data_IF_199644335258
#
_entry.id   IF_199644335258
#
_cell.length_a   1.000
_cell.length_b   1.000
_cell.length_c   1.000
_cell.angle_alpha   90.00
_cell.angle_beta   90.00
_cell.angle_gamma   90.00
#
_symmetry.space_group_name_H-M   'P 1'
#
loop_
_entity.id
_entity.type
_entity.pdbx_description
1 polymer ?
#
# COMPACT_ATOMS: atom_id res chain seq x y z
N UNK A 1 -15.95 -17.98 -6.45
CA UNK A 1 -15.39 -19.24 -7.39
C UNK A 1 -14.68 -17.67 -8.70
N UNK A 2 -14.79 -16.75 -8.45
CA UNK A 2 -13.97 -16.24 -9.77
C UNK A 2 -13.94 -14.45 -9.08
N UNK A 3 -13.15 -14.15 -9.29
CA UNK A 3 -12.86 -12.49 -8.61
C UNK A 3 -12.96 -11.49 -10.02
N UNK A 4 -13.31 -10.64 -10.11
CA UNK A 4 -13.54 -9.21 -10.85
C UNK A 4 -12.52 -8.15 -10.01
N UNK A 5 -11.01 -7.85 -10.17
CA UNK A 5 -10.28 -6.93 -9.86
C UNK A 5 -9.84 -6.01 -10.73
N UNK A 6 -10.51 -4.47 -9.83
CA UNK A 6 -10.13 -3.21 -10.44
C UNK A 6 -8.97 -2.17 -10.07
N UNK A 7 -8.73 -2.59 -8.52
CA UNK A 7 -7.22 -2.39 -7.81
C UNK A 7 -6.47 -2.14 -8.22
N UNK A 8 -5.84 -1.81 -9.26
CA UNK A 8 -4.67 -1.61 -9.74
C UNK A 8 -3.06 -3.07 -9.11
N UNK A 9 -3.22 -2.32 -8.11
CA UNK A 9 -2.45 -3.34 -6.89
C UNK A 9 -2.79 -4.95 -6.92
N UNK A 10 -3.83 -5.30 -6.73
CA UNK A 10 -4.68 -6.70 -7.00
C UNK A 10 -4.82 -6.82 -8.65
N UNK A 11 -4.52 -6.24 -9.44
CA UNK A 11 -4.84 -6.54 -11.36
C UNK A 11 -2.72 -7.48 -10.88
N UNK A 12 -2.16 -6.08 -10.08
CA UNK A 12 -0.38 -6.76 -10.24
C UNK A 12 -0.62 -7.85 -9.94
N UNK A 13 -1.23 -8.05 -8.94
CA UNK A 13 -1.06 -9.56 -7.63
C UNK A 13 -0.90 -10.75 -8.36
N UNK A 14 -2.55 -10.16 -9.41
CA UNK A 14 -2.81 -11.50 -9.97
C UNK A 14 -2.42 -11.85 -11.19
N UNK A 15 -2.09 -10.16 -11.85
CA UNK A 15 -1.44 -11.03 -13.40
C UNK A 15 -0.19 -10.63 -13.90
N UNK A 16 0.55 -9.86 -12.81
CA UNK A 16 2.20 -9.15 -12.92
C UNK A 16 1.81 -8.04 -13.98
N UNK A 17 0.70 -7.81 -14.28
CA UNK A 17 0.39 -6.47 -14.77
C UNK A 17 0.59 -4.65 -14.40
N UNK A 18 1.33 -4.00 -15.02
CA UNK A 18 0.92 -2.24 -14.16
C UNK A 18 0.67 -1.74 -15.25
N UNK A 19 -0.34 -0.37 -15.32
CA UNK A 19 -0.41 0.28 -16.02
C UNK A 19 -1.22 1.92 -15.60
N UNK A 20 -0.31 2.70 -15.59
CA UNK A 20 -1.52 3.66 -14.99
C UNK A 20 -2.21 3.61 -13.19
N UNK A 21 -1.16 2.95 -12.89
CA UNK A 21 -1.61 2.83 -11.55
C UNK A 21 -2.55 4.17 -10.79
N UNK A 22 -2.15 5.20 -10.57
CA UNK A 22 -2.74 6.24 -10.24
C UNK A 22 -4.11 6.83 -10.86
N UNK A 23 -3.85 6.69 -12.50
CA UNK A 23 -5.65 6.88 -13.17
C UNK A 23 -6.16 5.58 -12.87
N UNK A 24 -5.75 4.89 -12.43
CA UNK A 24 -6.70 3.44 -12.70
C UNK A 24 -7.72 3.78 -11.05
N UNK A 25 -6.62 4.16 -10.27
CA UNK A 25 -7.53 4.31 -8.76
C UNK A 25 -8.67 4.90 -8.49
N UNK A 26 -8.60 5.74 -9.78
CA UNK A 26 -9.79 6.93 -9.99
C UNK A 26 -10.68 6.41 -10.84
N UNK A 27 -10.07 5.86 -12.29
CA UNK A 27 -11.12 5.58 -13.20
C UNK A 27 -11.28 3.72 -13.57
N UNK A 28 -11.80 3.23 -13.41
CA UNK A 28 -12.56 1.90 -13.43
C UNK A 28 -11.98 1.44 -14.76
N UNK A 29 -11.09 1.68 -15.52
CA UNK A 29 -10.65 1.38 -16.88
C UNK A 29 -10.03 0.14 -17.27
N UNK A 30 -9.42 -0.44 -16.24
CA UNK A 30 -8.59 -1.58 -16.29
C UNK A 30 -8.59 -2.50 -15.22
N UNK A 31 -8.97 -3.70 -15.72
CA UNK A 31 -9.61 -4.58 -14.73
C UNK A 31 -9.54 -6.01 -15.09
N UNK A 32 -9.25 -7.37 -14.43
CA UNK A 32 -9.31 -8.63 -14.95
C UNK A 32 -10.42 -9.57 -14.20
N UNK A 33 -10.49 -10.56 -15.04
CA UNK A 33 -11.41 -11.27 -14.20
C UNK A 33 -10.37 -12.66 -14.01
N UNK A 34 -10.28 -13.35 -12.71
CA UNK A 34 -9.64 -14.50 -12.14
C UNK A 34 -10.79 -15.30 -11.59
N UNK A 35 -11.00 -16.67 -12.61
CA UNK A 35 -11.62 -17.50 -11.83
C UNK A 35 -11.03 -18.79 -11.36
N UNK A 36 -11.86 -19.41 -10.46
CA UNK A 36 -10.94 -20.67 -9.62
C UNK A 36 -10.72 -21.82 -10.86
N UNK A 37 -11.41 -22.08 -11.77
CA UNK A 37 -11.11 -22.54 -13.49
C UNK A 37 -11.49 -21.94 -14.50
N UNK A 38 -10.81 -22.15 -15.14
CA UNK A 38 -11.23 -21.08 -16.49
C UNK A 38 -10.01 -20.07 -17.18
N UNK A 39 -10.17 -19.45 -18.18
CA UNK A 39 -9.11 -18.40 -17.99
C UNK A 39 -8.95 -17.60 -17.35
N UNK A 40 -7.71 -16.74 -17.52
CA UNK A 40 -7.35 -15.53 -16.95
C UNK A 40 -7.90 -14.07 -18.13
N UNK A 41 -8.44 -13.56 -17.58
CA UNK A 41 -8.84 -12.45 -19.01
C UNK A 41 -8.23 -11.25 -18.07
N UNK A 42 -7.70 -10.64 -18.73
CA UNK A 42 -7.15 -9.12 -18.25
C UNK A 42 -8.43 -8.15 -19.53
N UNK A 43 -8.58 -7.30 -19.51
CA UNK A 43 -9.34 -6.04 -19.94
C UNK A 43 -8.90 -4.75 -19.89
N UNK A 44 -8.39 -4.56 -21.35
CA UNK A 44 -7.02 -3.73 -21.19
C UNK A 44 -8.00 -2.49 -22.21
N UNK A 45 -7.02 -1.44 -21.93
CA UNK A 45 -7.81 -0.29 -22.68
C UNK A 45 -7.73 -0.33 -24.39
N UNK A 46 -8.77 0.49 -24.77
CA UNK A 46 -8.91 0.03 -26.20
C UNK A 46 -7.68 0.20 -27.18
N UNK A 47 -7.16 -0.71 -27.50
CA UNK A 47 -6.18 -0.73 -28.95
C UNK A 47 -4.82 -0.91 -28.21
N UNK A 48 -4.39 -1.12 -26.55
CA UNK A 48 -3.39 -1.52 -25.88
C UNK A 48 -3.09 -3.03 -25.32
N UNK A 49 -4.00 -3.63 -26.05
CA UNK A 49 -3.35 -5.37 -25.61
C UNK A 49 -2.47 -5.86 -26.06
N UNK A 50 -1.48 -5.26 -26.83
CA UNK A 50 -0.21 -5.43 -27.17
C UNK A 50 1.00 -5.60 -26.20
N UNK A 51 0.61 -4.20 -24.89
CA UNK A 51 1.19 -3.96 -23.70
C UNK A 51 1.50 -5.37 -22.85
N UNK A 52 0.45 -5.91 -23.22
CA UNK A 52 0.33 -7.55 -21.90
C UNK A 52 0.20 -8.42 -22.39
N UNK A 53 0.99 -8.79 -23.59
CA UNK A 53 0.60 -10.15 -24.74
C UNK A 53 1.48 -11.29 -24.26
N UNK A 54 3.25 -10.14 -23.90
CA UNK A 54 4.20 -11.06 -23.17
C UNK A 54 3.83 -11.91 -21.81
N UNK A 55 2.96 -11.29 -21.12
CA UNK A 55 2.73 -12.12 -19.77
C UNK A 55 2.34 -13.53 -19.95
N UNK A 56 2.90 -14.12 -19.35
CA UNK A 56 2.53 -15.64 -19.13
C UNK A 56 1.24 -16.51 -18.08
N UNK A 57 0.59 -14.92 -17.55
CA UNK A 57 -0.51 -15.13 -16.27
C UNK A 57 -1.46 -14.99 -17.42
N UNK A 58 -1.53 -14.45 -18.27
CA UNK A 58 -2.89 -14.15 -19.08
C UNK A 58 -2.93 -14.56 -20.18
N UNK A 59 -4.55 -15.44 -20.38
CA UNK A 59 -4.97 -16.68 -21.20
C UNK A 59 -5.63 -15.75 -21.96
N UNK A 60 -6.71 -14.80 -21.88
CA UNK A 60 -7.33 -13.65 -22.74
C UNK A 60 -6.98 -12.29 -22.47
N UNK A 61 -7.08 -11.40 -23.96
CA UNK A 61 -6.73 -9.70 -23.32
C UNK A 61 -8.32 -9.48 -24.18
N UNK A 62 -9.33 -8.68 -23.70
CA UNK A 62 -10.19 -8.19 -24.38
C UNK A 62 -10.16 -6.99 -23.58
N UNK A 63 -10.96 -5.61 -24.70
CA UNK A 63 -11.02 -4.10 -24.71
C UNK A 63 -11.95 -4.21 -23.34
N UNK A 64 -11.46 -3.31 -22.22
CA UNK A 64 -12.12 -2.76 -21.21
C UNK A 64 -13.40 -2.12 -21.59
N UNK A 65 -14.61 -3.15 -21.23
CA UNK A 65 -16.19 -1.86 -20.95
C UNK A 65 -16.19 -0.94 -19.60
N UNK A 66 -16.09 0.22 -19.91
CA UNK A 66 -15.97 1.15 -19.00
C UNK A 66 -17.43 1.52 -18.85
N UNK A 67 -18.04 2.41 -17.29
CA UNK A 67 -19.00 3.39 -17.48
C UNK A 67 -19.11 4.23 -16.40
N UNK A 68 -18.23 5.17 -16.60
CA UNK A 68 -17.66 6.38 -15.63
C UNK A 68 -18.34 7.33 -16.45
N UNK A 69 -18.69 8.34 -15.84
CA UNK A 69 -19.42 10.06 -16.71
C UNK A 69 -18.55 10.57 -17.40
N UNK A 70 -16.64 10.26 -16.69
CA UNK A 70 -15.77 11.03 -17.85
C UNK A 70 -15.59 10.52 -19.35
N UNK A 71 -15.38 9.02 -19.03
CA UNK A 71 -15.48 8.56 -20.64
C UNK A 71 -16.71 8.46 -21.53
N UNK A 72 -17.39 8.37 -20.62
CA UNK A 72 -18.84 7.88 -21.32
C UNK A 72 -20.32 8.76 -21.55
N UNK A 73 -20.04 9.73 -20.91
CA UNK A 73 -21.21 11.12 -20.41
C UNK A 73 -22.53 10.39 -20.42
N UNK A 74 -23.40 11.00 -21.17
CA UNK A 74 -24.89 10.32 -20.97
C UNK A 74 -25.18 9.22 -21.57
N UNK A 75 -23.74 7.84 -21.76
CA UNK A 75 -24.13 6.51 -22.55
C UNK A 75 -23.36 6.13 -21.44
N UNK A 76 -23.51 6.43 -20.06
CA UNK A 76 -22.79 5.56 -18.81
C UNK A 76 -23.83 4.43 -18.57
N UNK A 77 -25.03 4.62 -18.58
CA UNK A 77 -25.61 3.81 -18.55
C UNK A 77 -26.35 2.79 -19.19
N UNK A 78 -25.78 3.05 -20.42
CA UNK A 78 -26.18 2.06 -21.51
C UNK A 78 -24.07 0.99 -21.70
N UNK A 79 -23.28 1.92 -20.80
CA UNK A 79 -21.82 0.88 -21.17
C UNK A 79 -21.95 -0.08 -20.02
N UNK A 80 -22.72 0.28 -18.66
CA UNK A 80 -23.23 -0.50 -17.93
C UNK A 80 -23.97 -1.91 -18.28
N UNK A 81 -24.80 -1.02 -18.36
CA UNK A 81 -25.76 -2.49 -19.17
C UNK A 81 -24.58 -3.64 -20.20
N UNK A 82 -24.00 -3.29 -20.93
CA UNK A 82 -22.95 -3.97 -21.92
C UNK A 82 -21.77 -4.63 -20.81
N UNK A 83 -21.64 -4.37 -19.97
CA UNK A 83 -20.40 -4.91 -18.83
C UNK A 83 -21.41 -6.09 -17.88
N UNK A 84 -22.72 -5.76 -17.74
CA UNK A 84 -23.38 -6.77 -16.68
C UNK A 84 -23.74 -8.06 -17.29
N UNK A 85 -23.99 -8.08 -18.93
CA UNK A 85 -24.01 -8.92 -19.71
C UNK A 85 -22.70 -9.46 -20.19
N UNK A 86 -21.85 -8.77 -20.17
CA UNK A 86 -20.13 -9.20 -20.12
C UNK A 86 -20.25 -10.35 -19.00
N UNK A 87 -20.43 -9.62 -17.74
CA UNK A 87 -19.93 -10.40 -16.47
C UNK A 87 -21.52 -11.75 -16.69
N UNK A 88 -22.70 -11.68 -16.94
CA UNK A 88 -23.43 -12.33 -17.17
C UNK A 88 -23.71 -13.63 -18.01
N UNK A 89 -22.05 -13.38 -18.81
CA UNK A 89 -21.49 -14.36 -19.88
C UNK A 89 -20.89 -15.48 -19.18
N UNK A 90 -19.63 -14.67 -18.62
CA UNK A 90 -19.18 -15.27 -17.77
C UNK A 90 -19.43 -16.08 -16.18
N UNK A 91 -20.80 -15.65 -15.92
CA UNK A 91 -21.17 -16.47 -14.88
C UNK A 91 -21.70 -17.91 -15.54
N UNK A 92 -22.58 -17.70 -16.52
CA UNK A 92 -22.99 -19.03 -17.43
C UNK A 92 -21.60 -19.85 -17.64
N UNK A 93 -20.43 -19.52 -18.04
CA UNK A 93 -19.32 -20.26 -18.16
C UNK A 93 -18.63 -21.03 -17.06
N UNK A 94 -18.46 -20.03 -16.02
CA UNK A 94 -17.18 -20.27 -15.26
C UNK A 94 -17.94 -20.69 -13.87
N UNK A 95 -19.15 -19.72 -13.43
CA UNK A 95 -19.31 -20.07 -11.99
C UNK A 95 -20.89 -21.17 -11.72
N UNK A 96 -20.70 -22.03 -10.75
CA UNK A 96 -21.42 -23.19 -10.05
C UNK A 96 -22.69 -22.46 -9.47
N UNK A 97 -22.19 -21.32 -8.65
CA UNK A 97 -22.85 -20.33 -8.26
C UNK A 97 -23.01 -18.84 -8.62
N UNK A 98 -23.86 -18.08 -8.10
CA UNK A 98 -24.15 -16.99 -8.24
C UNK A 98 -23.14 -15.62 -7.80
N UNK A 99 -22.23 -16.04 -7.34
CA UNK A 99 -21.30 -15.39 -6.39
C UNK A 99 -20.28 -15.11 -7.18
N UNK A 100 -19.94 -13.55 -7.06
CA UNK A 100 -18.51 -13.31 -7.57
C UNK A 100 -17.74 -12.00 -6.65
N UNK A 101 -16.64 -12.65 -6.22
CA UNK A 101 -16.17 -11.48 -5.04
C UNK A 101 -14.89 -10.46 -6.11
N UNK A 102 -15.79 -9.15 -5.80
CA UNK A 102 -14.98 -7.80 -6.33
C UNK A 102 -14.42 -7.04 -5.49
N UNK A 103 -13.19 -6.16 -5.55
CA UNK A 103 -12.80 -5.29 -4.78
C UNK A 103 -13.01 -3.91 -4.73
N UNK A 104 -13.09 -3.54 -5.76
CA UNK A 104 -13.74 -2.12 -6.32
C UNK A 104 -14.76 -2.22 -7.00
N UNK A 105 -15.91 -1.56 -6.00
CA UNK A 105 -17.23 -1.46 -7.63
C UNK A 105 -18.12 -0.28 -7.37
N UNK A 106 -18.81 0.57 -8.16
CA UNK A 106 -19.51 1.63 -7.63
C UNK A 106 -21.40 1.12 -7.33
N UNK A 107 -22.15 1.65 -6.26
CA UNK A 107 -23.38 1.16 -6.24
C UNK A 107 -24.04 0.69 -7.22
N UNK A 108 -23.73 1.68 -8.29
CA UNK A 108 -24.84 1.49 -9.63
C UNK A 108 -24.40 -0.07 -9.63
N UNK A 109 -23.21 -0.19 -10.34
CA UNK A 109 -22.76 -1.57 -10.97
C UNK A 109 -23.24 -2.79 -9.90
N UNK A 110 -23.09 -2.57 -8.56
CA UNK A 110 -23.65 -3.72 -7.42
C UNK A 110 -25.07 -3.73 -7.57
N UNK A 111 -25.99 -2.76 -7.58
CA UNK A 111 -27.63 -2.77 -7.63
C UNK A 111 -27.88 -3.49 -9.29
N UNK A 112 -27.28 -3.59 -10.22
CA UNK A 112 -27.48 -4.00 -11.16
C UNK A 112 -26.93 -5.46 -11.96
N UNK A 113 -25.83 -5.71 -10.89
CA UNK A 113 -25.30 -7.23 -11.05
C UNK A 113 -26.96 -7.81 -9.95
N UNK A 114 -26.71 -7.25 -8.88
CA UNK A 114 -27.94 -8.15 -7.66
C UNK A 114 -29.59 -8.24 -8.66
N UNK A 115 -29.54 -7.17 -9.28
CA UNK A 115 -30.97 -7.18 -10.08
C UNK A 115 -31.21 -8.74 -10.99
N UNK A 116 -29.71 -8.96 -11.81
CA UNK A 116 -29.53 -10.05 -12.45
C UNK A 116 -29.55 -11.62 -11.31
N UNK A 117 -28.99 -11.28 -10.39
CA UNK A 117 -29.59 -12.68 -9.43
C UNK A 117 -28.01 -12.85 -9.15
N UNK A 118 -27.02 -11.97 -9.62
CA UNK A 118 -25.36 -12.22 -9.17
C UNK A 118 -25.46 -11.42 -7.84
N UNK A 119 -25.03 -12.36 -6.57
CA UNK A 119 -24.00 -11.75 -5.92
C UNK A 119 -22.70 -11.44 -5.73
N UNK A 120 -23.15 -9.87 -5.04
CA UNK A 120 -21.42 -9.54 -5.22
C UNK A 120 -20.74 -9.91 -3.43
N UNK A 121 -19.60 -9.99 -3.36
CA UNK A 121 -18.75 -10.30 -2.17
C UNK A 121 -17.63 -9.52 -2.24
N UNK A 122 -16.86 -9.08 -0.92
CA UNK A 122 -16.09 -8.04 -0.72
C UNK A 122 -14.55 -9.28 -1.27
N UNK A 123 -14.04 -8.80 -2.13
CA UNK A 123 -12.48 -9.38 -2.62
C UNK A 123 -11.31 -9.19 -1.82
N UNK A 124 -11.15 -8.19 -1.17
CA UNK A 124 -9.92 -7.98 -0.32
C UNK A 124 -9.94 -8.27 0.93
N UNK A 125 -10.98 -8.80 1.03
CA UNK A 125 -10.63 -10.16 2.65
C UNK A 125 -9.75 -10.98 1.93
N UNK A 126 -10.10 -11.87 0.77
CA UNK A 126 -9.76 -12.86 -0.10
C UNK A 126 -8.23 -12.95 -0.14
N UNK A 127 -8.02 -11.54 -0.97
CA UNK A 127 -6.41 -11.21 -1.61
C UNK A 127 -5.63 -10.32 -0.38
N UNK A 128 -5.93 -9.73 0.61
CA UNK A 128 -5.23 -9.57 2.15
C UNK A 128 -4.67 -10.90 2.37
N UNK A 129 -5.81 -11.87 2.19
CA UNK A 129 -5.30 -13.43 3.17
C UNK A 129 -4.22 -13.77 2.38
N UNK A 130 -4.28 -13.81 0.82
CA UNK A 130 -3.40 -14.37 -0.51
C UNK A 130 -1.90 -13.76 0.02
N UNK A 131 -2.17 -12.67 0.48
CA UNK A 131 -0.75 -11.32 -0.10
C UNK A 131 0.13 -11.49 1.54
N UNK A 132 -0.67 -11.74 2.62
CA UNK A 132 0.29 -11.94 3.94
C UNK A 132 1.36 -12.46 4.33
N UNK A 133 1.30 -14.15 3.70
CA UNK A 133 2.51 -14.77 3.44
C UNK A 133 3.55 -14.53 2.04
N UNK A 134 4.68 -14.37 2.20
CA UNK A 134 5.33 -13.28 0.74
C UNK A 134 5.95 -14.76 0.33
N UNK A 135 6.45 -14.83 -0.88
CA UNK A 135 6.78 -15.93 -1.76
C UNK A 135 8.22 -15.88 -1.57
N UNK A 136 9.33 -16.52 -1.95
CA UNK A 136 10.85 -16.34 -2.05
C UNK A 136 11.14 -14.91 -3.40
N UNK A 137 10.29 -15.25 -4.15
CA UNK A 137 10.48 -13.92 -5.13
C UNK A 137 9.67 -12.65 -4.85
N UNK A 138 9.05 -12.49 -4.11
CA UNK A 138 8.16 -11.26 -3.48
C UNK A 138 8.97 -11.00 -2.39
N UNK A 139 9.86 -11.57 -1.15
CA UNK A 139 11.07 -11.08 -0.43
C UNK A 139 11.87 -10.70 -1.50
N UNK A 140 12.31 -11.38 -2.36
CA UNK A 140 13.30 -10.72 -3.40
C UNK A 140 13.26 -9.12 -3.62
N UNK A 141 11.68 -9.20 -4.43
CA UNK A 141 11.61 -7.47 -5.24
C UNK A 141 11.49 -6.62 -3.30
N UNK A 142 10.91 -7.03 -2.57
CA UNK A 142 10.61 -6.42 -1.33
C UNK A 142 12.19 -5.76 -0.86
N UNK A 143 13.30 -6.82 -0.93
CA UNK A 143 14.64 -6.52 -0.57
C UNK A 143 15.26 -5.71 -1.85
N UNK A 144 14.83 -5.35 -2.98
CA UNK A 144 15.36 -4.43 -4.11
C UNK A 144 14.63 -3.46 -3.73
N UNK A 145 13.30 -3.11 -3.15
CA UNK A 145 12.39 -1.77 -2.92
C UNK A 145 13.46 -1.14 -1.79
N UNK A 146 13.94 -1.70 -0.70
CA UNK A 146 14.39 -1.40 0.60
C UNK A 146 15.61 -0.59 0.06
N UNK A 147 16.76 -1.26 -0.62
CA UNK A 147 17.91 -0.96 -1.07
C UNK A 147 17.63 0.09 -1.55
N UNK A 148 16.64 0.58 -2.71
CA UNK A 148 16.53 1.93 -2.71
C UNK A 148 15.93 2.89 -2.18
N UNK A 149 15.64 2.41 -1.18
CA UNK A 149 14.79 3.34 -0.22
C UNK A 149 16.61 4.01 0.83
N UNK A 150 16.68 2.64 1.08
CA UNK A 150 18.02 3.23 2.12
C UNK A 150 18.58 4.03 0.95
N UNK A 151 18.97 3.70 0.12
CA UNK A 151 19.90 5.09 -0.83
C UNK A 151 19.41 6.17 -0.71
N UNK A 152 18.11 6.37 -1.13
CA UNK A 152 17.15 7.99 -1.09
C UNK A 152 17.44 8.36 0.41
N UNK A 153 16.98 7.81 1.56
CA UNK A 153 17.34 8.32 2.99
C UNK A 153 18.55 8.42 3.42
N UNK A 154 19.63 7.46 2.50
CA UNK A 154 21.02 8.66 2.68
C UNK A 154 21.44 9.47 1.99
N UNK A 155 20.19 9.55 1.13
CA UNK A 155 20.96 11.18 0.01
C UNK A 155 20.27 12.09 0.60
N UNK A 156 18.87 11.95 1.39
CA UNK A 156 18.51 12.89 2.07
C UNK A 156 19.37 13.09 3.40
N UNK A 157 19.43 12.51 4.15
CA UNK A 157 20.45 12.86 5.04
C UNK A 157 22.00 13.23 4.65
N UNK A 158 22.13 12.99 3.42
CA UNK A 158 23.47 14.17 3.34
C UNK A 158 23.37 15.22 2.59
N UNK A 159 22.69 15.75 2.29
CA UNK A 159 22.08 16.50 1.44
C UNK A 159 21.46 17.61 2.17
N UNK A 160 20.58 17.45 3.56
CA UNK A 160 20.09 18.16 4.07
C UNK A 160 20.88 19.17 4.90
N UNK A 161 20.17 20.34 4.61
CA UNK A 161 21.11 21.49 5.13
C UNK A 161 20.32 22.29 5.24
N UNK A 162 20.56 23.95 6.39
CA UNK A 162 19.91 24.83 6.52
C UNK A 162 19.34 25.52 5.20
N UNK A 163 17.97 25.92 5.22
CA UNK A 163 18.01 26.64 3.66
C UNK A 163 17.28 25.96 3.39
N UNK A 164 17.06 24.34 3.16
CA UNK A 164 16.28 24.08 2.17
C UNK A 164 14.91 23.53 2.67
N UNK A 165 13.78 23.54 1.51
CA UNK A 165 12.30 23.51 2.06
C UNK A 165 12.26 22.07 2.13
N UNK A 166 11.41 21.57 2.64
CA UNK A 166 10.56 20.21 2.77
C UNK A 166 10.61 19.62 1.62
N UNK A 167 9.88 20.39 0.40
CA UNK A 167 9.68 20.00 -0.55
C UNK A 167 11.03 19.30 -1.48
N UNK A 168 12.19 20.07 -1.22
CA UNK A 168 12.94 20.19 -1.76
C UNK A 168 14.43 18.91 -1.01
N UNK A 169 14.00 18.40 -0.14
CA UNK A 169 14.32 17.56 0.76
C UNK A 169 13.70 16.14 0.44
N UNK A 170 12.14 16.20 0.01
CA UNK A 170 11.13 15.17 -0.14
C UNK A 170 11.60 14.49 -1.70
N UNK A 171 11.77 15.61 -2.59
CA UNK A 171 12.04 15.38 -3.76
C UNK A 171 13.51 14.73 -4.31
N UNK A 172 14.42 14.27 -3.37
CA UNK A 172 15.64 13.34 -3.68
C UNK A 172 15.19 12.22 -3.47
N UNK A 173 14.26 11.79 -2.57
CA UNK A 173 13.51 10.52 -2.53
C UNK A 173 12.99 9.96 -3.68
N UNK A 174 12.10 11.06 -5.03
CA UNK A 174 11.44 10.59 -5.74
C UNK A 174 12.59 10.43 -6.79
N UNK A 175 13.32 11.43 -6.83
CA UNK A 175 14.28 11.14 -8.00
C UNK A 175 14.71 9.54 -8.00
N UNK A 176 15.31 9.59 -6.47
CA UNK A 176 16.48 8.67 -6.31
C UNK A 176 15.27 7.28 -6.59
N UNK A 177 14.38 6.72 -6.14
CA UNK A 177 13.16 6.03 -6.83
C UNK A 177 13.49 5.89 -8.24
N UNK A 178 12.73 7.01 -8.69
CA UNK A 178 12.63 7.16 -10.35
C UNK A 178 14.30 6.16 -10.68
N UNK A 179 15.53 6.85 -10.51
CA UNK A 179 16.49 6.45 -11.56
C UNK A 179 17.04 5.52 -10.62
N UNK A 180 16.32 4.24 -10.02
CA UNK A 180 16.37 2.67 -9.70
C UNK A 180 15.46 2.00 -9.58
N UNK A 181 14.82 2.49 -10.85
CA UNK A 181 13.66 1.78 -11.59
C UNK A 181 12.47 1.43 -10.66
N UNK A 182 12.56 2.12 -9.45
CA UNK A 182 11.17 2.20 -8.61
C UNK A 182 10.27 3.00 -9.62
N UNK A 183 8.57 3.19 -9.19
CA UNK A 183 7.63 3.51 -9.24
C UNK A 183 7.21 4.98 -9.11
N UNK A 184 6.19 5.16 -7.97
CA UNK A 184 5.54 6.27 -7.17
C UNK A 184 5.88 6.50 -6.46
N UNK A 185 5.42 7.01 -5.28
CA UNK A 185 5.47 6.98 -3.56
C UNK A 185 3.80 7.28 -3.28
N UNK A 186 3.26 6.86 -2.02
CA UNK A 186 1.96 6.86 -2.20
C UNK A 186 1.89 8.19 -1.38
N UNK A 187 2.11 8.62 -0.28
CA UNK A 187 2.30 9.88 0.35
C UNK A 187 3.71 10.63 0.20
N UNK A 188 3.73 11.70 0.76
CA UNK A 188 4.73 12.94 0.92
C UNK A 188 4.88 13.48 2.49
N UNK A 189 4.84 12.11 3.47
CA UNK A 189 4.91 12.36 4.62
C UNK A 189 6.46 12.78 5.00
N UNK A 190 6.57 14.55 5.12
CA UNK A 190 7.99 14.86 5.55
C UNK A 190 7.42 15.76 5.79
N UNK A 191 7.86 16.47 7.73
CA UNK A 191 7.62 17.49 8.30
C UNK A 191 8.78 17.96 9.02
N UNK A 192 8.82 19.10 9.30
CA UNK A 192 10.24 20.15 10.32
C UNK A 192 9.72 20.52 11.09
N UNK A 193 10.36 20.43 12.48
CA UNK A 193 10.35 21.50 13.62
C UNK A 193 9.30 21.28 13.68
N UNK A 194 8.34 22.07 14.29
CA UNK A 194 7.09 22.03 15.31
C UNK A 194 5.73 21.84 14.33
N UNK A 195 6.22 21.23 13.14
CA UNK A 195 5.36 20.62 11.90
C UNK A 195 5.37 19.40 12.21
N UNK A 196 6.26 18.70 12.97
CA UNK A 196 6.66 17.34 12.63
C UNK A 196 5.34 16.70 13.79
N UNK A 197 4.56 17.64 14.76
CA UNK A 197 3.68 16.86 15.70
C UNK A 197 2.06 17.72 14.91
N UNK A 198 1.14 17.70 14.62
CA UNK A 198 1.23 16.23 14.64
C UNK A 198 1.44 15.17 13.79
N UNK A 199 1.38 13.70 13.42
CA UNK A 199 2.13 12.89 12.50
C UNK A 199 1.16 13.18 11.16
N UNK A 200 1.57 12.28 10.32
CA UNK A 200 0.69 12.38 8.82
C UNK A 200 0.79 14.16 8.03
N UNK A 201 1.87 15.13 8.10
CA UNK A 201 1.90 15.97 7.69
C UNK A 201 2.75 15.70 6.17
N UNK A 202 2.33 16.43 5.04
CA UNK A 202 2.89 16.12 3.81
C UNK A 202 3.68 17.26 4.15
N UNK A 203 5.12 17.03 3.12
CA UNK A 203 6.07 18.14 3.13
C UNK A 203 5.70 19.53 2.39
N UNK A 204 6.02 20.49 2.60
CA UNK A 204 5.46 21.89 1.92
C UNK A 204 6.48 22.94 1.58
N UNK A 205 6.50 24.31 1.44
CA UNK A 205 7.28 24.98 0.80
C UNK A 205 8.07 25.75 2.17
N UNK A 206 7.93 25.01 3.50
CA UNK A 206 8.53 25.53 4.40
C UNK A 206 9.66 25.63 4.95
N UNK A 207 10.68 26.71 4.67
CA UNK A 207 12.35 26.35 4.79
C UNK A 207 12.74 26.10 6.19
N UNK A 208 13.74 24.44 6.38
CA UNK A 208 14.28 24.28 7.48
C UNK A 208 15.19 25.13 7.88
N UNK A 209 15.02 24.99 9.22
CA UNK A 209 16.35 25.87 9.93
C UNK A 209 17.30 25.03 10.76
N UNK A 210 18.48 25.64 11.12
CA UNK A 210 19.24 24.65 11.67
C UNK A 210 18.47 24.24 13.02
N UNK A 211 18.93 23.31 13.73
CA UNK A 211 18.48 22.28 14.67
C UNK A 211 17.39 21.76 14.89
N UNK A 212 16.15 22.29 13.88
CA UNK A 212 14.70 21.33 13.35
C UNK A 212 15.28 19.71 13.74
N UNK A 213 14.24 19.03 14.19
CA UNK A 213 13.94 17.85 13.45
C UNK A 213 13.29 17.95 12.41
N UNK A 214 13.40 16.94 11.71
CA UNK A 214 12.92 16.58 10.55
C UNK A 214 12.55 15.11 10.33
N UNK A 215 11.63 15.19 10.34
CA UNK A 215 10.87 13.65 10.84
C UNK A 215 10.08 13.30 8.99
N UNK A 216 10.22 11.87 8.78
CA UNK A 216 9.58 11.40 7.31
C UNK A 216 9.43 9.87 7.35
N UNK A 217 8.51 9.66 6.48
CA UNK A 217 8.01 8.07 5.73
C UNK A 217 8.33 8.27 4.55
N UNK A 218 8.22 6.60 4.64
CA UNK A 218 8.76 6.64 2.55
C UNK A 218 7.72 6.21 1.70
N UNK A 219 6.61 5.42 2.09
CA UNK A 219 5.75 4.53 2.00
C UNK A 219 5.71 4.83 0.55
N UNK A 220 6.99 4.29 -0.63
CA UNK A 220 7.75 4.00 -1.30
C UNK A 220 7.57 2.98 -2.54
N UNK A 221 6.97 2.99 -3.57
CA UNK A 221 6.57 2.14 -4.09
C UNK A 221 7.55 1.85 -5.15
N UNK A 222 8.60 0.98 -4.69
CA UNK A 222 9.87 0.87 -5.49
C UNK A 222 9.88 -0.36 -6.79
N UNK A 223 11.30 -0.50 -6.89
CA UNK A 223 11.53 -1.80 -8.00
C UNK A 223 10.19 -2.94 -7.88
N UNK A 224 9.81 -3.11 -9.34
CA UNK A 224 9.00 -4.48 -9.08
C UNK A 224 7.58 -3.85 -8.61
N UNK A 225 7.16 -2.77 -8.23
CA UNK A 225 5.99 -2.33 -7.75
C UNK A 225 5.51 -2.92 -5.42
N UNK A 226 7.03 -2.70 -5.33
CA UNK A 226 6.97 -3.66 -3.94
C UNK A 226 7.24 -2.13 -2.99
N UNK A 227 6.62 -2.42 -1.86
CA UNK A 227 6.63 -0.85 -1.04
C UNK A 227 7.95 -1.38 -0.38
N UNK A 228 8.73 -0.18 0.30
CA UNK A 228 9.23 0.33 1.25
C UNK A 228 8.78 0.83 2.20
N UNK A 229 8.39 0.93 3.21
CA UNK A 229 7.95 1.98 4.53
C UNK A 229 9.39 2.17 5.15
N UNK A 230 9.77 2.69 5.65
CA UNK A 230 11.15 3.36 6.34
C UNK A 230 10.93 4.82 6.99
N UNK A 231 10.82 4.86 8.18
CA UNK A 231 10.80 6.19 8.63
C UNK A 231 12.11 6.47 9.10
N UNK A 232 12.27 7.81 9.90
CA UNK A 232 13.16 8.73 10.07
C UNK A 232 13.59 9.60 10.21
N UNK A 233 14.17 10.22 11.57
CA UNK A 233 14.27 11.56 11.87
C UNK A 233 15.27 12.06 11.77
N UNK A 234 15.86 13.28 11.47
CA UNK A 234 17.11 13.44 11.26
C UNK A 234 16.79 14.72 11.74
N UNK A 235 18.42 15.98 12.43
CA UNK A 235 18.15 17.13 12.75
C UNK A 235 19.29 17.60 11.90
N UNK A 236 18.31 18.78 11.36
CA UNK A 236 18.43 20.00 10.33
C UNK A 236 20.27 20.43 10.93
N UNK A 237 21.28 20.56 9.96
CA UNK A 237 22.68 20.73 10.64
C UNK A 237 23.57 19.40 11.33
N UNK A 238 22.80 18.23 11.32
CA UNK A 238 23.44 16.82 12.15
C UNK A 238 23.36 17.06 13.47
N UNK A 239 23.26 18.53 14.33
CA UNK A 239 23.98 18.78 15.66
C UNK A 239 22.73 18.15 16.72
N UNK A 240 22.37 17.42 17.09
CA UNK A 240 21.03 16.64 18.31
C UNK A 240 21.34 17.49 19.63
N UNK A 241 20.22 18.30 20.64
CA UNK A 241 20.58 18.54 21.59
C UNK A 241 20.09 17.07 22.08
N UNK A 242 20.09 17.47 23.84
CA UNK A 242 19.89 16.12 24.39
C UNK A 242 18.64 15.79 24.74
N UNK A 243 17.73 16.68 24.40
CA UNK A 243 16.19 16.47 24.70
C UNK A 243 16.16 15.77 23.32
N UNK A 244 16.39 15.80 22.27
CA UNK A 244 16.50 15.34 20.98
C UNK A 244 17.26 13.64 21.06
N UNK A 245 18.40 13.75 21.69
CA UNK A 245 18.57 12.71 21.74
C UNK A 245 17.74 11.35 22.92
N UNK A 246 17.14 12.02 23.97
CA UNK A 246 16.57 11.18 24.53
C UNK A 246 14.89 11.01 23.86
N UNK A 247 14.35 11.71 22.92
CA UNK A 247 13.26 11.36 22.58
C UNK A 247 13.70 10.34 21.07
N UNK A 248 14.64 10.66 20.29
CA UNK A 248 15.42 9.33 19.12
C UNK A 248 15.67 7.93 19.94
N UNK A 249 16.40 8.44 21.21
CA UNK A 249 16.70 6.92 21.73
C UNK A 249 15.61 6.13 22.25
N UNK A 250 14.34 6.89 22.49
CA UNK A 250 13.11 5.87 23.11
C UNK A 250 12.28 5.55 22.27
N UNK A 251 12.67 5.96 20.88
CA UNK A 251 11.59 5.97 19.67
C UNK A 251 12.65 4.41 19.21
N UNK A 252 14.06 4.66 19.16
CA UNK A 252 14.84 3.23 18.93
C UNK A 252 14.89 2.54 19.90
N UNK A 253 14.41 2.17 21.46
CA UNK A 253 14.38 1.49 21.83
C UNK A 253 13.35 0.89 22.19
N UNK A 254 12.18 1.44 21.89
CA UNK A 254 10.56 0.74 20.68
C UNK A 254 10.75 -0.20 20.02
N UNK A 255 11.70 0.49 19.29
CA UNK A 255 11.46 -0.50 17.93
C UNK A 255 12.14 -1.26 17.90
N UNK A 256 13.55 -1.37 18.74
CA UNK A 256 14.56 -2.56 19.02
C UNK A 256 13.88 -3.81 19.98
N UNK A 257 12.93 -2.74 20.91
CA UNK A 257 12.32 -3.93 21.84
C UNK A 257 10.99 -4.93 21.28
N UNK A 258 10.36 -4.40 20.45
CA UNK A 258 9.99 -4.78 19.51
C UNK A 258 9.67 -6.08 18.79
N UNK A 259 10.81 -5.46 18.06
CA UNK A 259 11.53 -6.31 17.08
C UNK A 259 12.47 -8.01 17.66
N UNK A 260 13.04 -7.65 18.64
CA UNK A 260 13.47 -8.80 19.46
C UNK A 260 11.95 -9.64 20.28
N UNK A 261 10.64 -9.23 20.15
CA UNK A 261 9.39 -9.85 20.86
C UNK A 261 9.34 -11.22 19.63
N UNK A 262 9.09 -10.08 18.24
CA UNK A 262 8.60 -10.89 17.05
C UNK A 262 8.69 -12.51 16.66
N UNK A 263 8.56 -13.53 16.69
CA UNK A 263 8.98 -14.76 15.97
C UNK A 263 7.33 -15.80 15.33
N UNK A 264 7.56 -16.08 14.27
CA UNK A 264 6.56 -17.04 14.42
C UNK A 264 6.24 -17.98 14.86
N UNK A 265 4.64 -17.59 15.26
CA UNK A 265 4.15 -18.61 16.33
C UNK A 265 3.49 -17.60 17.28
N UNK A 266 4.44 -16.90 17.34
CA UNK A 266 3.42 -15.63 18.54
C UNK A 266 2.18 -15.32 18.12
N UNK A 267 1.46 -15.08 19.24
CA UNK A 267 0.20 -14.44 18.72
C UNK A 267 0.02 -12.81 18.82
N UNK A 268 -0.87 -12.03 18.21
CA UNK A 268 -0.74 -10.58 18.20
C UNK A 268 -1.26 -10.51 19.59
N UNK A 269 -1.75 -11.02 19.84
CA UNK A 269 -2.30 -10.65 21.59
C UNK A 269 -1.14 -10.98 22.48
N UNK A 270 -0.39 -11.94 22.49
CA UNK A 270 0.92 -12.17 23.01
C UNK A 270 2.19 -10.48 23.11
N UNK A 271 2.11 -10.47 21.80
CA UNK A 271 2.73 -9.57 21.37
C UNK A 271 2.55 -7.51 21.67
N UNK A 272 0.89 -7.50 21.41
CA UNK A 272 0.29 -6.31 22.21
C UNK A 272 0.76 -6.53 23.60
N UNK A 273 0.43 -7.48 24.47
CA UNK A 273 0.84 -7.61 26.49
C UNK A 273 2.33 -8.08 26.25
N UNK A 274 3.29 -7.79 25.36
CA UNK A 274 4.89 -7.66 25.71
C UNK A 274 5.52 -6.60 25.31
N UNK A 275 4.69 -6.09 24.22
CA UNK A 275 5.16 -4.40 23.40
C UNK A 275 5.82 -3.34 24.76
N UNK A 276 6.68 -2.42 23.97
CA UNK A 276 7.38 -1.76 24.87
C UNK A 276 6.23 -0.50 25.28
N UNK A 277 6.03 -0.68 26.83
CA UNK A 277 5.13 0.29 27.08
C UNK A 277 5.49 1.64 26.97
N UNK A 278 4.91 2.36 26.13
CA UNK A 278 5.10 3.96 25.77
C UNK A 278 4.91 4.51 26.94
N UNK A 279 5.87 5.68 27.26
CA UNK A 279 5.44 6.53 28.69
C UNK A 279 4.46 7.60 28.35
N UNK A 280 3.45 7.92 29.71
CA UNK A 280 1.95 8.42 29.90
C UNK A 280 2.29 9.82 29.18
N UNK A 281 3.54 10.75 29.49
CA UNK A 281 3.68 11.99 29.02
C UNK A 281 3.53 12.15 26.93
N UNK A 282 4.04 10.99 26.48
CA UNK A 282 3.69 10.95 25.22
C UNK A 282 2.73 9.75 24.68
N UNK A 283 2.33 9.20 25.37
CA UNK A 283 1.14 8.28 24.97
C UNK A 283 0.13 8.86 24.00
N UNK A 284 -0.28 10.12 24.53
CA UNK A 284 -1.37 10.92 23.23
C UNK A 284 -0.94 11.37 21.91
N UNK A 285 0.16 11.28 21.90
CA UNK A 285 0.83 11.76 20.24
C UNK A 285 1.42 10.58 19.71
N UNK A 286 1.18 9.23 20.28
CA UNK A 286 1.00 7.72 19.46
C UNK A 286 1.46 7.80 18.45
N UNK A 287 1.41 7.11 17.02
CA UNK A 287 1.25 6.61 16.29
C UNK A 287 -0.51 6.05 16.47
N UNK A 288 -1.04 5.09 15.62
CA UNK A 288 -2.24 4.72 15.83
C UNK A 288 -2.15 3.17 15.74
N UNK A 289 -0.75 2.41 15.22
CA UNK A 289 -0.42 0.77 15.17
C UNK A 289 0.83 0.82 15.81
N UNK A 290 1.33 -0.05 16.18
CA UNK A 290 2.81 -0.55 16.28
C UNK A 290 3.54 -1.48 15.29
N UNK A 291 2.69 -1.82 14.50
CA UNK A 291 3.18 -3.20 13.47
C UNK A 291 1.98 -3.26 12.33
N UNK A 292 2.28 -2.70 11.58
CA UNK A 292 1.35 -3.28 10.06
C UNK A 292 1.98 -3.94 8.73
N UNK A 293 1.41 -4.77 7.97
CA UNK A 293 2.29 -5.50 7.22
C UNK A 293 2.35 -4.60 6.07
N UNK A 294 3.15 -5.03 5.18
CA UNK A 294 3.51 -4.11 4.00
C UNK A 294 3.81 -5.53 2.97
N UNK A 295 3.79 -5.09 1.64
CA UNK A 295 3.96 -5.34 0.64
C UNK A 295 4.12 -4.16 -1.01
N UNK A 296 2.75 -5.48 -1.92
CA UNK A 296 2.69 -4.23 -3.13
C UNK A 296 1.99 -3.02 -2.38
N UNK A 297 1.75 -2.61 -1.14
CA UNK A 297 1.20 -1.88 -0.49
C UNK A 297 0.88 -1.91 0.91
N UNK A 298 0.13 -0.92 1.97
CA UNK A 298 0.07 -1.21 3.34
C UNK A 298 -0.68 -2.38 3.09
N UNK A 299 -0.71 -3.84 4.06
CA UNK A 299 -1.51 -4.99 4.25
C UNK A 299 -1.60 -5.35 5.43
N UNK A 300 -2.68 -5.99 5.79
CA UNK A 300 -3.24 -6.85 7.16
C UNK A 300 -1.49 -7.90 7.41
N UNK A 301 -0.88 -7.85 8.79
CA UNK A 301 -1.81 -7.54 9.83
C UNK A 301 -1.60 -5.91 10.12
N UNK A 302 -2.70 -5.30 11.03
CA UNK A 302 -2.59 -3.68 11.81
C UNK A 302 -2.70 -3.96 13.12
N UNK A 303 -1.41 -4.16 13.75
CA UNK A 303 -1.73 -4.25 15.60
C UNK A 303 -1.59 -2.75 16.24
N UNK A 304 -2.98 -2.52 16.75
CA UNK A 304 -2.98 -1.45 17.50
C UNK A 304 -2.74 -1.80 19.10
N UNK A 305 -2.39 -0.71 19.40
CA UNK A 305 -2.57 -0.27 20.79
C UNK A 305 -3.70 -1.01 22.10
N UNK A 306 -3.71 -1.41 23.12
CA UNK A 306 -4.55 -1.73 23.38
C UNK A 306 -5.74 -1.05 23.78
N UNK A 307 -5.42 0.64 23.68
CA UNK A 307 -6.58 1.25 24.19
C UNK A 307 -7.60 1.82 22.38
N UNK A 308 -6.64 1.26 21.91
CA UNK A 308 -7.40 1.68 20.06
C UNK A 308 -7.56 0.35 19.49
N UNK A 309 -8.31 -0.69 19.77
CA UNK A 309 -8.99 -1.20 19.49
C UNK A 309 -7.73 -3.06 19.51
N UNK A 310 -6.70 -2.87 19.88
CA UNK A 310 -5.66 -3.77 19.45
C UNK A 310 -5.99 -5.19 19.98
N UNK A 311 -7.21 -5.60 19.76
CA UNK A 311 -7.45 -7.02 20.33
C UNK A 311 -7.19 -7.71 18.93
N UNK A 312 -6.56 -7.48 18.02
CA UNK A 312 -6.96 -8.80 16.79
C UNK A 312 -6.52 -10.23 17.34
N UNK A 313 -7.23 -11.00 16.33
CA UNK A 313 -6.72 -12.08 16.36
C UNK A 313 -5.44 -12.33 15.08
N UNK A 314 -4.74 -13.32 15.63
CA UNK A 314 -3.87 -13.91 14.61
C UNK A 314 -2.46 -14.01 14.74
N UNK A 315 -1.49 -14.50 14.20
CA UNK A 315 -0.33 -14.64 14.77
C UNK A 315 0.68 -14.35 13.63
N UNK A 316 2.01 -13.89 14.04
CA UNK A 316 3.13 -13.57 13.33
C UNK A 316 3.70 -15.09 12.23
N UNK A 317 3.94 -14.97 11.39
CA UNK A 317 4.26 -16.46 10.35
C UNK A 317 5.28 -16.17 9.97
N UNK A 318 6.00 -17.14 9.75
CA UNK A 318 7.05 -17.10 8.58
C UNK A 318 6.82 -16.61 6.93
N UNK A 319 8.15 -15.36 6.64
CA UNK A 319 7.16 -14.94 5.29
C UNK A 319 6.23 -13.89 5.44
N UNK A 320 5.67 -13.28 6.96
CA UNK A 320 5.43 -12.18 7.03
C UNK A 320 5.86 -11.31 6.35
N UNK A 321 5.87 -9.84 5.99
CA UNK A 321 6.43 -9.14 5.66
C UNK A 321 5.82 -8.11 6.90
N UNK A 322 6.52 -6.95 7.31
CA UNK A 322 6.03 -6.11 8.43
C UNK A 322 7.05 -4.52 8.86
N UNK A 323 6.36 -3.98 8.91
CA UNK A 323 6.52 -2.36 9.55
C UNK A 323 6.41 -2.94 10.75
N UNK A 324 7.60 -2.02 11.67
CA UNK A 324 7.25 -1.55 13.24
C UNK A 324 7.60 -0.25 13.17
N UNK A 325 6.26 0.69 14.21
CA UNK A 325 6.20 2.10 14.11
C UNK A 325 6.56 2.37 15.77
N UNK A 326 7.51 3.85 15.53
CA UNK A 326 7.45 4.11 16.96
C UNK A 326 7.56 5.85 16.51
N UNK A 327 6.68 6.75 16.88
CA UNK A 327 6.27 8.11 17.26
C UNK A 327 7.04 8.33 18.38
N UNK A 328 7.11 9.63 18.99
CA UNK A 328 7.29 10.20 20.13
C UNK A 328 7.12 11.16 20.36
#
# INVERSE_FOLDING_TARGET
EACILFDPVNVRYALDTVNMSVYNMHNLTRYCFVPVNGPTILYEYFNCEILSKHLNLIDEIRPAITWDYFSNGDQADNQLLKWINEVKDLSKNYFKTKKIAIDVLNGPAVAALNKEGIEVVDAKLILEQARVIKSPDELTCMKAAIEVAEKGVSKMRSDLKPGMTEDELWSILHKTNIENGGEWIECRILSSGERTNPWMQESSNKVMQQGEIVAFDTDMVGPYGYCADISRAFVVGHKFNDEQKKLYSMARNQIDHNFRLIKPGMSFKEFIKKSWVLPDEYYGNRYSCMVHGIGLCDEWPQIRYPTDGGEEGGTFEKNMTITLESYI
#
